data_IF_649893122804
#
_entry.id   IF_649893122804
#
_cell.length_a   1.000
_cell.length_b   1.000
_cell.length_c   1.000
_cell.angle_alpha   90.00
_cell.angle_beta   90.00
_cell.angle_gamma   90.00
#
_symmetry.space_group_name_H-M   'P 1'
#
loop_
_entity.id
_entity.type
_entity.pdbx_description
1 polymer ?
#
# COMPACT_ATOMS: atom_id res chain seq x y z
N UNK A 1 12.50 13.73 29.80
CA UNK A 1 13.17 12.83 29.74
C UNK A 1 13.25 13.01 27.93
N UNK A 2 14.63 12.88 28.06
CA UNK A 2 15.11 13.24 26.07
C UNK A 2 14.52 11.60 25.69
N UNK A 3 13.88 11.76 24.59
CA UNK A 3 13.15 10.76 23.60
C UNK A 3 12.43 9.76 24.21
N UNK A 4 11.85 10.69 24.99
CA UNK A 4 10.40 10.05 25.51
C UNK A 4 9.07 10.79 25.62
N UNK A 5 8.34 10.13 25.71
CA UNK A 5 6.90 11.26 25.47
C UNK A 5 5.90 10.93 27.19
N UNK A 6 5.74 11.66 28.24
CA UNK A 6 5.12 11.50 29.13
C UNK A 6 4.00 11.01 28.95
N UNK A 7 3.27 9.88 29.55
CA UNK A 7 2.29 9.04 29.20
C UNK A 7 1.36 9.53 30.80
N UNK A 8 1.64 10.05 31.87
CA UNK A 8 0.54 10.41 33.01
C UNK A 8 1.35 10.00 34.61
N UNK A 9 1.05 10.06 35.28
CA UNK A 9 1.22 9.16 36.67
C UNK A 9 0.66 8.49 37.18
N UNK A 10 1.51 7.22 37.91
CA UNK A 10 1.03 6.50 38.49
C UNK A 10 1.27 6.28 40.03
N UNK A 11 0.42 5.20 40.63
CA UNK A 11 1.21 4.82 42.80
C UNK A 11 2.19 3.60 42.47
N UNK A 12 2.01 3.07 41.22
CA UNK A 12 2.96 1.80 41.49
C UNK A 12 4.29 2.27 40.14
N UNK A 13 5.37 2.21 41.04
CA UNK A 13 6.93 2.66 40.67
C UNK A 13 6.86 1.92 39.07
N UNK A 14 6.35 0.42 38.84
CA UNK A 14 6.59 0.27 38.00
C UNK A 14 5.62 -0.19 36.59
N UNK A 15 4.82 1.25 36.86
CA UNK A 15 3.42 1.32 36.19
C UNK A 15 4.45 1.52 34.25
N UNK A 16 3.62 0.83 33.32
CA UNK A 16 4.30 1.17 31.61
C UNK A 16 2.87 2.36 31.52
N UNK A 17 1.90 2.16 31.94
CA UNK A 17 1.24 3.86 31.35
C UNK A 17 0.65 3.93 32.85
N UNK A 18 0.39 5.45 32.57
CA UNK A 18 -0.43 6.18 33.95
C UNK A 18 -1.59 6.50 33.39
N UNK A 19 -2.04 7.16 34.34
CA UNK A 19 -3.48 7.87 34.62
C UNK A 19 -3.18 9.31 33.45
N UNK A 20 -4.48 9.64 33.06
CA UNK A 20 -4.04 11.06 32.36
C UNK A 20 -3.37 11.71 33.15
N UNK A 21 -2.67 12.80 32.44
CA UNK A 21 -1.34 13.57 32.67
C UNK A 21 -1.95 14.26 33.67
N UNK A 22 -3.31 15.06 33.96
CA UNK A 22 -4.04 15.84 34.90
C UNK A 22 -5.13 14.72 35.67
N UNK A 23 -4.54 13.99 36.14
CA UNK A 23 -5.45 12.80 37.02
C UNK A 23 -5.35 13.57 38.63
N UNK A 24 -6.82 13.84 38.73
CA UNK A 24 -6.84 14.58 40.10
C UNK A 24 -6.66 13.43 41.45
N UNK A 25 -5.41 13.17 41.85
CA UNK A 25 -5.23 12.07 43.12
C UNK A 25 -6.33 12.32 44.68
N UNK A 26 -7.48 13.07 44.57
CA UNK A 26 -8.25 13.89 45.05
C UNK A 26 -7.05 14.21 46.41
N UNK A 27 -7.57 14.83 47.79
CA UNK A 27 -7.03 15.56 48.84
C UNK A 27 -6.10 13.91 49.56
N UNK A 28 -5.15 14.50 49.81
CA UNK A 28 -3.87 13.52 50.24
C UNK A 28 -4.15 13.92 51.73
N UNK A 29 -4.76 12.81 52.23
CA UNK A 29 -4.88 11.95 53.51
C UNK A 29 -4.30 11.03 54.11
N UNK A 30 -2.84 11.01 53.79
CA UNK A 30 -1.44 10.31 54.58
C UNK A 30 -0.30 10.97 53.07
N UNK A 31 0.79 10.29 53.40
CA UNK A 31 2.17 9.70 52.73
C UNK A 31 1.18 9.04 51.35
N UNK A 32 1.66 9.50 49.92
CA UNK A 32 1.39 8.91 48.93
C UNK A 32 2.96 9.95 48.06
N UNK A 33 2.86 8.41 47.28
CA UNK A 33 3.90 8.57 46.18
C UNK A 33 3.54 8.06 44.65
N UNK A 34 3.96 9.04 43.86
CA UNK A 34 3.08 8.85 42.52
C UNK A 34 4.75 9.45 41.00
N UNK A 35 4.85 8.30 40.33
CA UNK A 35 5.79 8.18 39.77
C UNK A 35 4.78 8.44 37.95
N UNK A 36 6.26 9.29 37.41
CA UNK A 36 6.03 9.53 36.28
C UNK A 36 5.85 8.41 35.11
N UNK A 37 5.21 8.03 34.33
CA UNK A 37 5.51 7.02 33.17
C UNK A 37 5.42 7.71 31.92
N UNK A 38 6.40 6.60 31.36
CA UNK A 38 7.11 7.45 30.24
C UNK A 38 6.50 6.31 29.29
N UNK A 39 6.74 6.79 27.52
CA UNK A 39 6.77 5.58 26.63
C UNK A 39 7.93 6.45 25.80
N UNK A 40 8.45 5.77 25.27
CA UNK A 40 10.04 5.64 24.00
C UNK A 40 9.56 6.28 23.18
N UNK A 41 10.26 7.58 22.60
CA UNK A 41 9.75 8.13 21.04
C UNK A 41 10.62 7.07 20.12
N UNK A 42 9.83 6.47 19.22
CA UNK A 42 10.28 5.89 18.09
C UNK A 42 9.65 6.21 16.79
N UNK A 43 10.08 5.39 15.83
CA UNK A 43 9.34 5.31 14.40
C UNK A 43 8.92 4.29 13.98
N UNK A 44 7.81 4.05 12.94
CA UNK A 44 7.29 2.86 12.39
C UNK A 44 7.75 3.28 10.16
N UNK A 45 7.45 2.38 9.53
CA UNK A 45 7.69 2.23 8.38
C UNK A 45 6.08 2.04 7.98
N UNK A 46 5.65 2.16 7.03
CA UNK A 46 4.77 2.53 5.30
C UNK A 46 5.13 2.28 4.02
N UNK A 47 5.21 0.98 3.63
CA UNK A 47 5.37 0.49 2.61
C UNK A 47 4.23 0.48 1.38
N UNK A 48 4.24 1.03 0.32
CA UNK A 48 3.71 0.67 -0.76
C UNK A 48 3.88 -0.14 -2.05
N UNK A 49 3.56 -1.22 -2.08
CA UNK A 49 4.14 -2.16 -3.36
C UNK A 49 2.99 -1.97 -4.57
N UNK A 50 3.69 -2.40 -5.29
CA UNK A 50 2.81 -2.18 -6.83
C UNK A 50 2.60 -3.53 -7.38
N UNK A 51 1.97 -3.87 -8.16
CA UNK A 51 2.15 -5.72 -9.05
C UNK A 51 3.11 -4.96 -10.21
N UNK A 52 4.38 -6.08 -10.14
CA UNK A 52 4.67 -5.61 -12.09
C UNK A 52 4.49 -6.29 -12.91
N UNK A 53 4.30 -5.69 -14.32
CA UNK A 53 3.96 -5.62 -14.83
C UNK A 53 3.68 -7.49 -15.93
N UNK A 54 4.54 -8.78 -15.02
CA UNK A 54 4.05 -9.72 -15.39
C UNK A 54 3.09 -10.35 -14.43
N UNK A 55 2.26 -9.76 -13.73
CA UNK A 55 1.33 -10.26 -12.41
C UNK A 55 2.21 -11.45 -11.66
N UNK A 56 3.47 -11.32 -10.96
CA UNK A 56 4.15 -12.19 -10.98
C UNK A 56 4.64 -11.97 -9.39
N UNK A 57 4.25 -10.48 -9.17
CA UNK A 57 4.88 -9.94 -7.51
C UNK A 57 4.79 -9.06 -7.53
N UNK A 58 5.03 -8.69 -6.69
CA UNK A 58 5.17 -6.93 -6.12
C UNK A 58 6.25 -6.15 -5.96
N UNK A 59 6.63 -5.17 -6.32
CA UNK A 59 7.64 -4.00 -6.44
C UNK A 59 7.58 -3.37 -5.54
N UNK A 60 8.38 -2.88 -4.51
CA UNK A 60 8.62 -1.60 -3.33
C UNK A 60 8.31 -0.42 -4.74
N UNK A 61 7.12 0.36 -3.96
CA UNK A 61 6.68 1.75 -4.90
C UNK A 61 7.33 2.84 -4.29
N UNK A 62 6.89 3.54 -2.77
CA UNK A 62 7.15 4.05 -2.29
C UNK A 62 7.66 3.63 -0.80
N UNK A 63 7.75 4.58 -0.21
CA UNK A 63 7.82 4.33 1.59
C UNK A 63 7.91 5.25 2.29
N UNK A 64 7.12 5.44 3.34
CA UNK A 64 7.61 6.65 4.44
C UNK A 64 7.71 6.31 6.14
N UNK A 65 8.68 7.20 6.94
CA UNK A 65 8.77 6.51 8.22
C UNK A 65 8.34 7.69 8.93
N UNK A 66 7.46 7.06 10.42
CA UNK A 66 6.35 7.95 10.44
C UNK A 66 7.16 7.88 12.11
N UNK A 67 7.14 8.81 12.63
CA UNK A 67 7.30 9.23 13.49
C UNK A 67 6.08 8.79 15.34
N UNK A 68 6.35 8.19 15.99
CA UNK A 68 5.54 7.10 16.83
C UNK A 68 6.08 7.33 18.29
N UNK A 69 5.41 6.48 19.35
CA UNK A 69 5.38 6.08 20.40
C UNK A 69 5.06 4.84 20.80
N UNK A 70 6.48 4.17 21.22
CA UNK A 70 6.11 2.59 21.82
C UNK A 70 4.63 2.36 22.46
N UNK A 71 4.04 0.96 21.84
CA UNK A 71 2.81 0.24 22.48
C UNK A 71 1.53 1.32 21.53
N UNK A 72 1.71 2.07 20.73
CA UNK A 72 0.56 2.84 20.14
C UNK A 72 0.19 1.66 19.16
N UNK A 73 -1.17 1.92 18.45
CA UNK A 73 -1.46 0.85 17.57
C UNK A 73 -1.59 2.25 16.47
N UNK A 74 -1.42 1.73 15.56
CA UNK A 74 -1.22 2.53 14.06
C UNK A 74 -1.44 1.91 13.42
N UNK A 75 -2.36 2.47 12.00
CA UNK A 75 -2.76 2.25 10.55
C UNK A 75 -2.42 2.88 9.37
N UNK A 76 -2.00 1.75 8.67
CA UNK A 76 -1.27 2.65 7.43
C UNK A 76 -2.68 3.14 6.56
N UNK A 77 -2.47 4.77 6.42
CA UNK A 77 -3.46 5.09 5.60
C UNK A 77 -3.29 4.81 4.03
N UNK A 78 -4.08 4.16 2.95
CA UNK A 78 -3.93 3.63 1.30
C UNK A 78 -3.76 5.13 0.77
N UNK A 79 -2.95 5.22 0.32
CA UNK A 79 -2.75 5.92 -1.49
C UNK A 79 -4.14 5.63 -2.21
N UNK A 80 -4.55 6.97 -2.84
CA UNK A 80 -4.94 6.50 -4.28
C UNK A 80 -3.57 6.72 -5.60
N UNK A 81 -3.84 5.62 -6.05
CA UNK A 81 -2.99 5.08 -7.33
C UNK A 81 -3.92 4.48 -8.61
N UNK A 82 -5.20 5.02 -8.24
CA UNK A 82 -5.67 4.72 -9.36
C UNK A 82 -5.66 5.64 -10.80
N UNK A 83 -4.92 6.92 -10.78
CA UNK A 83 -4.56 7.97 -11.52
C UNK A 83 -3.50 7.04 -12.50
N UNK A 84 -2.68 6.15 -11.72
CA UNK A 84 -1.84 5.58 -12.66
C UNK A 84 -1.55 4.26 -12.49
N UNK A 85 -3.23 4.16 -12.34
CA UNK A 85 -3.56 2.04 -13.54
C UNK A 85 -3.40 1.26 -12.43
N UNK A 86 -3.86 1.21 -10.89
CA UNK A 86 -3.47 0.97 -9.84
C UNK A 86 -4.62 0.58 -9.06
N UNK A 87 -5.16 -0.64 -8.34
CA UNK A 87 -6.05 -0.84 -7.33
C UNK A 87 -5.85 -1.31 -6.20
N UNK A 88 -5.83 -0.91 -5.09
CA UNK A 88 -5.49 -1.52 -3.37
C UNK A 88 -6.00 -3.01 -3.89
N UNK A 89 -5.17 -3.88 -2.65
CA UNK A 89 -5.66 -4.73 -2.98
C UNK A 89 -5.03 -5.48 -1.78
N UNK A 90 -6.17 -5.56 -0.70
CA UNK A 90 -6.02 -6.37 0.42
C UNK A 90 -6.06 -7.13 0.89
N UNK A 91 -6.45 -8.29 -0.37
CA UNK A 91 -6.46 -9.83 -0.11
C UNK A 91 -4.74 -10.33 -0.34
N UNK A 92 -3.61 -9.29 -1.24
CA UNK A 92 -2.45 -9.66 -1.40
C UNK A 92 -1.89 -10.32 -0.06
N UNK A 93 -1.05 -11.02 -0.52
CA UNK A 93 -0.05 -11.90 0.76
C UNK A 93 0.65 -10.90 1.45
N UNK A 94 1.29 -11.02 2.00
CA UNK A 94 1.68 -9.85 3.58
C UNK A 94 1.24 -8.56 3.59
N UNK A 95 0.29 -8.53 2.92
CA UNK A 95 -0.92 -7.30 3.69
C UNK A 95 -0.34 -7.40 5.13
N UNK A 96 -0.23 -5.81 5.75
CA UNK A 96 -0.07 -5.17 7.25
C UNK A 96 -0.41 -3.95 7.01
N UNK A 97 -1.83 -3.63 7.77
CA UNK A 97 -2.62 -2.51 7.71
C UNK A 97 -2.45 -1.70 8.72
N UNK A 98 -2.25 -2.49 9.54
CA UNK A 98 -2.24 -1.99 11.32
C UNK A 98 -0.94 -3.32 12.45
N UNK A 99 -0.33 -2.36 12.98
CA UNK A 99 0.08 -3.01 14.37
C UNK A 99 0.59 -1.95 15.19
N UNK A 100 1.33 -2.73 16.56
CA UNK A 100 1.54 -1.76 17.52
C UNK A 100 3.17 -1.64 17.40
N UNK A 101 3.29 -0.61 17.73
CA UNK A 101 5.02 0.58 17.51
C UNK A 101 5.70 0.06 18.69
N UNK A 102 6.94 -1.06 18.27
CA UNK A 102 7.94 -1.39 18.79
C UNK A 102 8.90 -0.34 19.16
N UNK A 103 9.51 -0.60 20.31
CA UNK A 103 10.48 0.50 20.82
C UNK A 103 11.89 0.34 19.86
N UNK A 104 12.33 -1.25 19.40
CA UNK A 104 13.10 -0.72 18.69
C UNK A 104 12.75 0.11 17.04
N UNK A 105 11.71 0.75 16.69
CA UNK A 105 11.14 1.07 15.50
C UNK A 105 11.06 -0.15 14.29
N UNK A 106 10.85 -1.04 14.74
CA UNK A 106 10.86 -2.56 13.65
C UNK A 106 9.78 -2.60 12.80
N UNK A 107 8.40 -1.75 13.29
CA UNK A 107 7.05 -2.18 12.68
C UNK A 107 7.17 -1.72 11.59
N UNK A 108 7.12 -2.75 10.33
CA UNK A 108 6.51 -2.30 9.23
C UNK A 108 5.10 -2.45 8.72
N UNK A 109 4.11 -1.62 8.07
CA UNK A 109 2.97 -2.16 7.72
C UNK A 109 3.30 -2.01 6.03
N UNK A 110 2.59 -2.84 5.31
CA UNK A 110 2.60 -3.37 3.83
C UNK A 110 1.20 -2.76 3.28
N UNK A 111 1.13 -2.35 2.27
CA UNK A 111 -0.06 -1.97 1.30
C UNK A 111 0.29 -2.45 -0.23
N UNK A 112 -0.86 -3.50 -0.99
CA UNK A 112 -0.35 -3.76 -2.03
C UNK A 112 -1.33 -3.34 -2.89
N UNK A 113 -0.89 -2.60 -4.47
CA UNK A 113 -1.78 -2.66 -5.27
C UNK A 113 -1.67 -3.44 -6.51
N UNK A 114 -2.77 -3.93 -7.15
CA UNK A 114 -3.05 -4.27 -8.52
C UNK A 114 -2.90 -3.57 -9.48
N UNK A 115 -1.27 -4.19 -10.60
CA UNK A 115 -2.07 -3.68 -12.21
C UNK A 115 -3.00 -3.90 -12.69
N UNK A 116 -3.62 -2.69 -12.84
CA UNK A 116 -5.19 -2.91 -14.28
C UNK A 116 -4.68 -3.30 -15.64
N UNK A 117 -5.51 -4.15 -16.09
CA UNK A 117 -5.12 -4.62 -17.13
C UNK A 117 -6.67 -4.64 -18.02
N UNK A 118 -6.20 -4.36 -19.40
CA UNK A 118 -6.94 -3.66 -20.71
C UNK A 118 -7.04 -4.52 -22.04
N UNK A 119 -7.94 -4.36 -22.39
CA UNK A 119 -8.62 -5.26 -23.20
C UNK A 119 -8.09 -4.37 -24.67
N UNK A 120 -7.53 -4.84 -26.14
CA UNK A 120 -7.24 -4.64 -26.76
C UNK A 120 -8.00 -5.19 -27.75
N UNK A 121 -9.02 -5.08 -28.71
CA UNK A 121 -9.92 -5.13 -29.63
C UNK A 121 -8.90 -5.09 -31.10
N UNK A 122 -8.11 -6.49 -31.97
CA UNK A 122 -8.07 -6.45 -33.01
C UNK A 122 -9.09 -6.42 -34.18
N UNK A 123 -9.34 -6.11 -35.20
CA UNK A 123 -10.19 -6.06 -35.99
C UNK A 123 -9.72 -6.11 -37.54
N UNK A 124 -9.20 -7.26 -37.94
CA UNK A 124 -8.92 -7.19 -39.91
C UNK A 124 -9.18 -7.11 -40.62
N UNK A 125 -10.49 -5.55 -40.06
CA UNK A 125 -11.25 -4.87 -41.21
C UNK A 125 -11.35 -5.77 -42.71
N UNK A 126 -11.98 -6.91 -42.91
CA UNK A 126 -11.61 -7.76 -44.23
C UNK A 126 -10.57 -8.28 -44.50
N UNK A 127 -9.87 -8.66 -44.01
CA UNK A 127 -8.69 -9.52 -43.65
C UNK A 127 -8.81 -10.88 -42.78
N UNK A 128 -7.86 -11.24 -42.47
CA UNK A 128 -7.50 -12.21 -41.48
C UNK A 128 -6.29 -11.87 -40.38
N UNK A 129 -6.94 -12.12 -39.29
CA UNK A 129 -5.92 -11.97 -38.03
C UNK A 129 -5.46 -13.43 -37.49
N UNK A 130 -4.12 -13.79 -37.37
CA UNK A 130 -4.34 -15.48 -37.20
C UNK A 130 -4.83 -16.10 -37.41
N UNK A 131 -5.37 -16.26 -39.22
CA UNK A 131 -6.20 -17.10 -39.99
C UNK A 131 -7.72 -16.92 -39.17
N UNK A 132 -7.91 -15.50 -38.64
CA UNK A 132 -10.00 -15.42 -38.08
C UNK A 132 -9.78 -14.12 -38.55
N UNK A 133 -11.39 -14.38 -39.55
CA UNK A 133 -11.56 -13.03 -40.33
C UNK A 133 -12.33 -12.00 -38.51
N UNK A 134 -12.68 -12.42 -37.86
CA UNK A 134 -13.27 -12.06 -36.90
C UNK A 134 -12.61 -11.61 -35.83
N UNK A 135 -13.46 -10.69 -35.25
CA UNK A 135 -12.45 -9.68 -34.02
C UNK A 135 -11.81 -10.50 -33.19
N UNK A 136 -10.26 -9.70 -32.44
CA UNK A 136 -9.55 -11.10 -31.53
C UNK A 136 -9.62 -9.64 -30.35
N UNK A 137 -9.64 -10.18 -29.34
CA UNK A 137 -9.73 -9.70 -27.78
C UNK A 137 -8.61 -10.02 -27.26
N UNK A 138 -7.19 -9.20 -27.22
CA UNK A 138 -6.11 -9.30 -26.12
C UNK A 138 -6.52 -8.69 -24.76
N UNK A 139 -6.28 -9.09 -23.60
CA UNK A 139 -6.21 -8.61 -22.29
C UNK A 139 -4.80 -8.52 -21.88
N UNK A 140 -4.49 -7.26 -21.44
CA UNK A 140 -2.91 -6.97 -21.47
C UNK A 140 -2.75 -5.79 -20.09
N UNK A 141 -1.99 -6.17 -19.43
CA UNK A 141 -1.61 -5.60 -17.92
C UNK A 141 -0.71 -4.23 -18.64
N UNK A 142 -1.48 -3.30 -18.07
CA UNK A 142 -1.01 -1.56 -18.26
C UNK A 142 0.58 -1.17 -18.72
N UNK A 143 0.63 -0.60 -19.40
CA UNK A 143 2.39 -0.78 -20.02
C UNK A 143 3.23 -2.10 -20.43
N UNK A 144 2.10 -3.19 -20.38
CA UNK A 144 2.47 -4.50 -21.28
C UNK A 144 2.97 -4.06 -23.00
N UNK A 145 4.11 -4.44 -23.40
CA UNK A 145 4.41 -4.27 -24.79
C UNK A 145 3.29 -5.41 -25.34
N UNK A 146 3.02 -4.56 -26.41
CA UNK A 146 1.75 -5.23 -27.70
C UNK A 146 2.39 -5.63 -28.93
N UNK A 147 3.06 -7.21 -29.25
CA UNK A 147 3.37 -7.12 -30.88
C UNK A 147 1.82 -7.75 -31.25
N UNK A 148 1.69 -7.38 -32.76
CA UNK A 148 0.43 -7.46 -32.73
C UNK A 148 1.24 -7.94 -34.50
N UNK A 149 0.94 -9.12 -34.94
CA UNK A 149 1.13 -9.49 -36.33
C UNK A 149 0.87 -9.14 -37.47
N UNK A 150 1.26 -9.00 -38.42
CA UNK A 150 0.32 -8.34 -39.53
C UNK A 150 -0.57 -9.37 -40.25
N UNK A 151 -2.10 -8.76 -40.50
CA UNK A 151 -2.76 -9.61 -40.59
C UNK A 151 -3.11 -9.67 -42.50
N UNK A 152 -3.27 -10.63 -42.67
CA UNK A 152 -3.58 -11.09 -44.08
C UNK A 152 -4.55 -10.45 -44.92
N UNK A 153 -5.18 -10.47 -46.46
CA UNK A 153 -6.23 -9.88 -46.72
C UNK A 153 -5.82 -9.85 -48.30
N UNK A 154 -6.13 -10.97 -49.02
CA UNK A 154 -6.49 -11.40 -50.51
C UNK A 154 -6.37 -10.19 -51.25
N UNK A 155 -5.47 -10.04 -52.30
CA UNK A 155 -5.28 -8.59 -53.24
C UNK A 155 -5.04 -7.02 -52.53
N UNK A 156 -4.87 -6.76 -51.20
CA UNK A 156 -4.46 -5.92 -50.32
C UNK A 156 -3.09 -6.08 -49.69
N UNK A 157 -2.15 -5.03 -49.76
CA UNK A 157 -1.34 -5.12 -48.96
C UNK A 157 -1.19 -3.94 -48.11
N UNK A 158 -0.69 -4.83 -46.34
CA UNK A 158 -0.72 -4.11 -45.30
C UNK A 158 -0.25 -2.82 -44.97
N UNK A 159 -0.80 -1.38 -45.07
CA UNK A 159 -0.11 -0.61 -44.35
C UNK A 159 -0.23 -0.01 -42.88
N UNK A 160 -0.41 -0.65 -42.29
CA UNK A 160 -0.64 0.04 -41.13
C UNK A 160 -1.61 -0.79 -40.28
N UNK A 161 -2.02 -0.06 -38.62
CA UNK A 161 -2.89 -0.41 -38.00
C UNK A 161 -3.39 0.81 -37.72
N UNK A 162 -4.48 1.32 -37.80
CA UNK A 162 -5.39 2.32 -37.12
C UNK A 162 -5.45 2.25 -35.58
N UNK A 163 -5.43 2.95 -34.53
CA UNK A 163 -6.05 3.29 -33.52
C UNK A 163 -7.44 3.87 -32.86
N UNK A 164 -8.53 3.51 -32.84
CA UNK A 164 -9.39 4.75 -32.23
C UNK A 164 -9.73 3.96 -30.75
N UNK A 165 -10.20 5.19 -30.28
CA UNK A 165 -10.46 5.45 -28.71
C UNK A 165 -9.04 5.28 -28.18
N UNK A 166 -9.25 6.25 -26.93
CA UNK A 166 -8.74 6.58 -25.69
C UNK A 166 -9.03 5.95 -24.58
#
# INVERSE_FOLDING_TARGET
RAGYVFKGWDTNSSATSGNAAETDYGYVTGNVSIYATWAKSTTYRVEYYLENISKTGYELYDAQVINSVTGTTVTATQRDYTSIGFDYNAQASGTVTSGTVLEDGSLTLKLYYTRRSYNLTINPNGGTYSGSASNTVINKPLGAVIDIPVPVRSGYEFTGWTKSGV
#
